data_IF_560582918471
#
_entry.id   IF_560582918471
#
_cell.length_a   1.000
_cell.length_b   1.000
_cell.length_c   1.000
_cell.angle_alpha   90.00
_cell.angle_beta   90.00
_cell.angle_gamma   90.00
#
_symmetry.space_group_name_H-M   'P 1'
#
loop_
_entity.id
_entity.type
_entity.pdbx_description
1 polymer ?
#
# COMPACT_ATOMS: atom_id res chain seq x y z
N UNK A 1 20.94 14.28 -25.67
CA UNK A 1 20.32 14.47 -24.53
C UNK A 1 19.12 14.24 -24.74
N UNK A 2 18.67 13.41 -23.43
CA UNK A 2 17.35 13.05 -23.06
C UNK A 2 16.28 14.46 -23.68
N UNK A 3 14.89 14.12 -23.63
CA UNK A 3 13.86 14.59 -24.02
C UNK A 3 13.09 15.16 -22.75
N UNK A 4 12.57 15.81 -22.38
CA UNK A 4 11.75 16.31 -21.34
C UNK A 4 11.01 14.99 -20.50
N UNK A 5 10.41 14.18 -21.36
CA UNK A 5 9.72 13.30 -21.00
C UNK A 5 10.50 11.84 -20.21
N UNK A 6 11.68 11.50 -21.46
CA UNK A 6 12.83 10.85 -21.16
C UNK A 6 14.02 11.21 -19.57
N UNK A 7 13.88 12.43 -19.85
CA UNK A 7 14.84 12.86 -18.42
C UNK A 7 13.59 12.50 -17.38
N UNK A 8 12.19 12.74 -17.27
CA UNK A 8 11.51 12.82 -16.02
C UNK A 8 11.51 10.85 -15.97
N UNK A 9 11.71 10.47 -16.67
CA UNK A 9 11.03 8.54 -16.39
C UNK A 9 12.28 8.20 -15.78
N UNK A 10 13.67 8.57 -16.34
CA UNK A 10 14.60 8.18 -15.66
C UNK A 10 14.96 9.03 -14.65
N UNK A 11 15.17 10.23 -14.07
CA UNK A 11 14.68 10.33 -12.66
C UNK A 11 13.89 9.78 -11.88
N UNK A 12 12.80 9.34 -12.53
CA UNK A 12 11.94 8.40 -11.49
C UNK A 12 11.90 6.96 -11.06
N UNK A 13 12.68 6.39 -12.02
CA UNK A 13 13.86 5.52 -12.19
C UNK A 13 14.58 5.32 -11.07
N UNK A 14 15.79 6.02 -10.85
CA UNK A 14 16.80 6.35 -10.49
C UNK A 14 16.24 6.80 -8.76
N UNK A 15 14.93 7.57 -8.10
CA UNK A 15 14.72 7.61 -7.52
C UNK A 15 13.96 6.11 -6.57
N UNK A 16 13.08 5.52 -7.45
CA UNK A 16 12.57 4.54 -6.71
C UNK A 16 14.00 3.07 -6.81
N UNK A 17 14.64 3.15 -7.55
CA UNK A 17 15.83 2.25 -7.71
C UNK A 17 16.67 2.37 -6.17
N UNK A 18 16.80 4.07 -6.05
CA UNK A 18 17.27 4.69 -4.60
C UNK A 18 16.95 4.17 -2.91
N UNK A 19 15.10 4.17 -3.39
CA UNK A 19 14.00 3.77 -2.25
C UNK A 19 14.53 2.36 -1.85
N UNK A 20 14.41 1.41 -3.10
CA UNK A 20 14.97 0.04 -3.17
C UNK A 20 16.19 -0.28 -1.92
N UNK A 21 17.31 0.20 -2.61
CA UNK A 21 18.40 0.42 -1.51
C UNK A 21 18.09 0.87 -0.02
N UNK A 22 17.69 1.48 0.32
CA UNK A 22 17.36 2.15 1.44
C UNK A 22 16.80 0.72 2.14
N UNK A 23 15.27 0.54 1.51
CA UNK A 23 14.73 -0.23 2.15
C UNK A 23 15.04 -1.64 2.26
N UNK A 24 16.07 -2.20 1.26
CA UNK A 24 16.87 -3.34 1.22
C UNK A 24 17.66 -3.55 2.53
N UNK A 25 18.25 -2.13 2.90
CA UNK A 25 19.40 -1.71 3.70
C UNK A 25 18.27 -2.02 5.21
N UNK A 26 17.51 -1.85 5.20
CA UNK A 26 16.17 -2.00 6.26
C UNK A 26 16.35 -3.15 6.85
N UNK A 27 16.26 -4.78 5.90
CA UNK A 27 15.90 -5.88 5.95
C UNK A 27 14.72 -6.34 5.17
N UNK A 28 14.02 -5.16 4.49
CA UNK A 28 12.59 -5.32 3.37
C UNK A 28 13.38 -6.37 2.12
N UNK A 29 12.78 -6.83 1.38
CA UNK A 29 13.10 -7.24 0.43
C UNK A 29 12.28 -6.40 -0.61
N UNK A 30 13.33 -5.43 -1.45
CA UNK A 30 12.85 -4.73 -2.08
C UNK A 30 13.08 -4.42 -3.68
N UNK A 31 12.49 -4.24 -4.61
CA UNK A 31 12.39 -4.18 -5.69
C UNK A 31 11.76 -3.30 -6.64
N UNK A 32 12.16 -2.64 -7.91
CA UNK A 32 12.13 -1.54 -8.39
C UNK A 32 11.07 -2.37 -9.67
N UNK A 33 10.09 -2.04 -10.17
CA UNK A 33 8.95 -2.43 -11.20
C UNK A 33 8.95 -1.38 -11.89
N UNK A 34 9.07 -1.09 -13.54
CA UNK A 34 8.58 0.09 -14.22
C UNK A 34 7.37 0.91 -14.16
N UNK A 35 6.39 -0.24 -14.54
CA UNK A 35 5.04 0.08 -14.60
C UNK A 35 4.68 -1.05 -13.63
N UNK A 36 3.08 -0.99 -13.62
CA UNK A 36 1.90 -1.79 -13.20
C UNK A 36 2.11 -3.31 -13.75
N UNK A 37 2.46 -3.49 -15.22
CA UNK A 37 2.17 -4.86 -15.71
C UNK A 37 3.94 -5.60 -14.63
N UNK A 38 5.16 -5.10 -14.94
CA UNK A 38 6.04 -5.37 -14.41
C UNK A 38 6.13 -5.45 -13.05
N UNK A 39 5.10 -5.03 -12.30
CA UNK A 39 4.67 -4.96 -10.71
C UNK A 39 3.52 -6.51 -10.54
N UNK A 40 2.76 -6.57 -11.46
CA UNK A 40 2.08 -7.55 -11.39
C UNK A 40 3.19 -8.79 -11.29
N UNK A 41 3.60 -9.04 -12.73
CA UNK A 41 4.19 -10.39 -12.73
C UNK A 41 5.08 -10.23 -11.59
N UNK A 42 6.14 -8.96 -11.39
CA UNK A 42 6.93 -9.54 -9.83
C UNK A 42 6.00 -10.03 -8.39
N UNK A 43 4.59 -9.27 -8.40
CA UNK A 43 4.10 -10.12 -7.28
C UNK A 43 3.89 -11.52 -7.47
N UNK A 44 3.29 -11.97 -8.86
CA UNK A 44 3.12 -13.22 -8.83
C UNK A 44 4.16 -14.13 -9.04
N UNK A 45 5.45 -13.97 -9.21
CA UNK A 45 6.46 -14.84 -8.72
C UNK A 45 6.95 -15.07 -7.71
N UNK A 46 6.38 -13.96 -6.67
CA UNK A 46 6.41 -13.85 -5.47
C UNK A 46 5.59 -14.63 -5.14
N UNK A 47 4.39 -14.56 -4.96
CA UNK A 47 3.06 -15.51 -4.21
C UNK A 47 3.04 -16.92 -4.73
N UNK A 48 3.01 -17.89 -4.14
CA UNK A 48 3.15 -19.13 -4.98
C UNK A 48 1.39 -19.53 -5.37
N UNK A 49 1.72 -20.77 -5.88
CA UNK A 49 -0.04 -20.73 -6.26
C UNK A 49 -0.50 -21.50 -5.25
N UNK A 50 -1.96 -21.78 -4.92
CA UNK A 50 -2.82 -21.97 -4.29
C UNK A 50 -2.39 -21.69 -2.96
N UNK A 51 -1.52 -20.69 -2.33
CA UNK A 51 -1.42 -19.73 -1.32
C UNK A 51 -2.83 -19.15 -0.85
N UNK A 52 -2.95 -18.30 0.12
CA UNK A 52 -4.00 -17.57 0.34
C UNK A 52 -3.59 -16.26 0.65
N UNK A 53 -4.11 -15.43 0.20
CA UNK A 53 -3.72 -13.92 -0.45
C UNK A 53 -4.87 -13.08 0.64
N UNK A 54 -4.56 -12.04 1.47
CA UNK A 54 -5.71 -11.37 2.00
C UNK A 54 -5.42 -9.56 1.52
N UNK A 55 -6.16 -9.41 0.78
CA UNK A 55 -5.76 -8.08 0.12
C UNK A 55 -7.37 -7.11 1.01
N UNK A 56 -6.59 -6.00 1.89
CA UNK A 56 -7.16 -4.81 2.39
C UNK A 56 -8.09 -3.96 1.17
N UNK A 57 -8.54 -2.54 1.77
CA UNK A 57 -9.41 -2.07 1.03
C UNK A 57 -7.49 -1.20 0.25
N UNK A 58 -7.24 -1.16 -0.59
CA UNK A 58 -6.59 -0.55 -1.40
C UNK A 58 -6.42 -0.55 -2.97
N UNK A 59 -6.62 1.14 -3.19
CA UNK A 59 -6.53 1.52 -4.91
C UNK A 59 -5.65 0.63 -5.76
N UNK A 60 -4.25 0.97 -5.27
CA UNK A 60 -2.71 0.71 -5.71
C UNK A 60 -3.02 -0.73 -6.31
N UNK A 61 -3.29 -1.85 -5.59
CA UNK A 61 -3.27 -3.39 -5.40
C UNK A 61 -4.29 -3.63 -6.73
N UNK A 62 -5.39 -2.78 -6.50
CA UNK A 62 -6.63 -2.99 -7.61
C UNK A 62 -6.08 -2.23 -9.35
N UNK A 63 -5.65 -1.19 -9.47
CA UNK A 63 -4.78 -0.95 -10.40
C UNK A 63 -3.61 -1.60 -10.92
N UNK A 64 -3.05 -2.55 -9.95
CA UNK A 64 -1.99 -3.60 -10.67
C UNK A 64 -2.59 -4.69 -11.50
N UNK A 65 -4.18 -4.90 -11.28
CA UNK A 65 -4.53 -6.29 -11.79
C UNK A 65 -4.42 -6.98 -10.61
N UNK A 66 -3.77 -7.58 -9.93
CA UNK A 66 -3.12 -8.74 -9.23
C UNK A 66 -4.07 -9.41 -8.57
N UNK A 67 -5.45 -8.55 -8.11
CA UNK A 67 -6.36 -9.37 -7.38
C UNK A 67 -7.07 -10.35 -8.68
N UNK A 68 -7.84 -9.91 -9.93
CA UNK A 68 -7.99 -10.97 -10.53
C UNK A 68 -7.36 -12.14 -10.93
N UNK A 69 -5.84 -11.88 -11.17
CA UNK A 69 -4.90 -12.66 -11.68
C UNK A 69 -4.65 -13.45 -10.90
N UNK A 70 -4.69 -13.18 -9.54
CA UNK A 70 -4.99 -14.72 -8.38
C UNK A 70 -6.33 -15.51 -8.39
N UNK A 71 -6.74 -14.95 -8.34
CA UNK A 71 -8.40 -15.79 -8.52
C UNK A 71 -8.55 -16.15 -9.31
N UNK A 72 -7.85 -15.65 -10.66
CA UNK A 72 -7.67 -16.42 -12.48
C UNK A 72 -6.72 -18.05 -12.05
N UNK A 73 -5.90 -17.36 -11.28
CA UNK A 73 -5.10 -18.24 -11.23
C UNK A 73 -5.19 -19.65 -9.71
N UNK A 74 -6.29 -19.72 -9.42
CA UNK A 74 -7.03 -20.34 -8.44
C UNK A 74 -6.36 -20.10 -6.94
N UNK A 75 -6.11 -19.00 -6.72
CA UNK A 75 -5.62 -18.47 -5.06
C UNK A 75 -6.57 -18.14 -4.54
N UNK A 76 -6.84 -18.28 -3.08
CA UNK A 76 -8.10 -18.02 -2.76
C UNK A 76 -7.35 -16.53 -1.86
N UNK A 77 -8.38 -16.01 -2.39
CA UNK A 77 -8.13 -14.46 -2.19
C UNK A 77 -9.45 -14.06 -1.14
N UNK A 78 -8.87 -13.62 -0.38
CA UNK A 78 -9.87 -12.77 1.07
C UNK A 78 -9.78 -11.58 0.26
N UNK A 79 -10.88 -10.49 0.28
CA UNK A 79 -10.50 -9.55 0.14
C UNK A 79 -12.25 -8.97 0.85
N UNK A 80 -12.14 -7.22 1.79
CA UNK A 80 -13.80 -6.80 1.71
C UNK A 80 -14.41 -5.72 0.93
N UNK A 81 -13.81 -5.52 0.03
CA UNK A 81 -14.67 -4.55 -0.98
C UNK A 81 -15.18 -5.45 -2.21
N UNK A 82 -15.11 -6.92 -2.09
CA UNK A 82 -16.12 -7.93 -2.57
C UNK A 82 -17.59 -7.46 -2.91
N UNK A 83 -17.64 -7.07 -4.38
CA UNK A 83 -19.32 -6.36 -4.28
C UNK A 83 -19.96 -7.51 -3.69
N UNK A 84 -19.90 -8.40 -3.50
CA UNK A 84 -20.83 -9.93 -2.98
C UNK A 84 -20.87 -10.40 -1.45
N UNK A 85 -19.94 -9.52 -1.01
CA UNK A 85 -19.58 -9.84 0.62
C UNK A 85 -21.21 -8.95 1.67
N UNK A 86 -21.97 -10.09 2.24
CA UNK A 86 -22.25 -9.41 3.08
C UNK A 86 -22.06 -8.69 3.90
N UNK A 87 -22.65 -7.24 4.15
CA UNK A 87 -21.83 -6.23 5.10
C UNK A 87 -21.71 -6.94 6.86
N UNK A 88 -22.15 -7.72 7.35
CA UNK A 88 -22.36 -8.28 8.50
C UNK A 88 -21.23 -9.40 8.68
N UNK A 89 -20.50 -10.40 7.77
CA UNK A 89 -19.53 -10.98 7.53
C UNK A 89 -18.08 -10.16 7.36
N UNK A 90 -18.08 -8.70 7.14
CA UNK A 90 -16.95 -8.13 6.87
C UNK A 90 -16.00 -8.38 8.20
N UNK A 91 -16.66 -8.61 9.64
CA UNK A 91 -15.30 -8.73 10.52
C UNK A 91 -14.61 -10.15 10.16
N UNK A 92 -15.43 -10.97 9.98
CA UNK A 92 -15.26 -12.35 9.27
C UNK A 92 -13.73 -12.31 8.33
N UNK A 93 -14.43 -11.46 7.44
CA UNK A 93 -13.69 -11.20 6.53
C UNK A 93 -11.81 -10.70 6.61
N UNK A 94 -11.95 -9.63 7.47
CA UNK A 94 -10.52 -9.17 8.21
C UNK A 94 -10.18 -10.13 8.99
N UNK A 95 -10.67 -10.78 9.58
CA UNK A 95 -9.86 -12.17 10.20
C UNK A 95 -9.85 -12.95 8.98
N UNK A 96 -9.79 -13.56 7.84
CA UNK A 96 -9.80 -14.32 6.66
C UNK A 96 -8.24 -13.33 6.48
N UNK A 97 -8.17 -12.34 5.98
CA UNK A 97 -7.41 -11.44 5.33
C UNK A 97 -6.38 -11.72 6.37
N UNK A 98 -6.32 -11.36 7.59
CA UNK A 98 -4.88 -11.20 8.79
C UNK A 98 -4.34 -12.39 8.81
N UNK A 99 -4.92 -13.73 8.28
CA UNK A 99 -4.44 -14.96 9.13
C UNK A 99 -4.40 -15.74 7.16
N UNK A 100 -4.05 -14.93 6.46
CA UNK A 100 -3.75 -15.46 5.39
C UNK A 100 -2.81 -16.05 4.69
N UNK A 101 -1.72 -16.28 3.93
CA UNK A 101 -0.45 -17.01 3.67
C UNK A 101 0.51 -15.83 3.35
N UNK A 102 -0.06 -14.73 2.62
CA UNK A 102 0.56 -13.59 1.94
C UNK A 102 -1.21 -12.25 2.52
N UNK A 103 -0.60 -11.24 2.82
CA UNK A 103 -0.91 -10.05 3.17
C UNK A 103 -0.47 -8.85 2.36
N UNK A 104 -1.42 -8.65 1.07
CA UNK A 104 -1.34 -7.74 -0.20
C UNK A 104 -1.82 -6.64 -0.24
N UNK A 105 -0.80 -5.28 0.61
CA UNK A 105 -1.55 -3.96 0.66
C UNK A 105 -0.20 -2.69 -0.43
N UNK A 106 -0.89 -1.44 -0.03
CA UNK A 106 -0.49 -0.46 -0.39
C UNK A 106 0.42 0.15 0.85
N UNK A 107 1.06 0.92 1.01
CA UNK A 107 1.71 2.32 1.85
C UNK A 107 0.76 3.38 1.44
N UNK A 108 0.51 4.42 2.51
CA UNK A 108 -0.10 5.52 2.27
C UNK A 108 1.19 6.51 1.72
N UNK A 109 2.86 6.20 1.90
CA UNK A 109 3.95 6.72 1.76
C UNK A 109 4.74 6.00 1.88
N UNK A 110 5.96 6.12 1.23
CA UNK A 110 7.77 5.98 1.70
C UNK A 110 8.26 6.72 1.81
N UNK A 111 9.46 6.92 3.11
CA UNK A 111 10.51 8.14 3.29
C UNK A 111 11.78 7.25 2.57
N UNK A 112 12.03 8.58 2.12
CA UNK A 112 13.21 8.12 0.57
C UNK A 112 14.61 7.93 1.75
N UNK A 113 14.81 8.60 2.30
CA UNK A 113 16.17 8.60 3.18
C UNK A 113 15.87 7.87 3.96
N UNK A 114 15.12 6.91 4.76
CA UNK A 114 15.05 6.48 6.05
C UNK A 114 14.62 5.00 5.97
N UNK A 115 13.55 4.60 4.65
CA UNK A 115 13.09 3.64 4.28
C UNK A 115 11.57 2.97 4.99
N UNK A 116 11.20 4.30 5.36
CA UNK A 116 9.90 3.79 6.62
C UNK A 116 8.82 4.03 5.97
N UNK A 117 7.82 3.31 5.99
CA UNK A 117 6.87 2.87 5.08
C UNK A 117 5.96 3.34 6.38
N UNK A 118 5.08 4.34 5.70
CA UNK A 118 3.46 5.08 6.68
C UNK A 118 2.28 4.22 6.00
N UNK A 119 2.12 4.53 6.87
CA UNK A 119 0.13 4.19 6.39
C UNK A 119 -0.74 4.54 8.05
N UNK A 120 -1.93 5.17 7.49
CA UNK A 120 -2.98 6.11 7.89
C UNK A 120 -4.11 4.93 7.81
N UNK A 121 -4.89 4.82 8.88
CA UNK A 121 -5.97 3.55 9.18
C UNK A 121 -7.18 4.44 9.85
N UNK A 122 -8.31 3.97 9.26
CA UNK A 122 -9.36 4.24 10.44
C UNK A 122 -10.26 2.93 11.30
N UNK A 123 -9.77 2.15 10.78
CA UNK A 123 -10.51 0.45 11.26
C UNK A 123 -9.50 -0.05 12.08
N UNK A 124 -7.95 -0.05 12.06
CA UNK A 124 -6.84 -0.47 12.02
C UNK A 124 -6.47 -1.68 11.31
N UNK A 125 -7.39 -2.51 10.05
CA UNK A 125 -7.21 -3.44 9.75
C UNK A 125 -5.87 -3.46 8.49
N UNK A 126 -5.66 -2.66 8.19
CA UNK A 126 -4.10 -2.68 7.40
C UNK A 126 -2.99 -2.54 8.16
N UNK A 127 -3.02 -1.40 9.61
CA UNK A 127 -1.86 -1.44 10.46
C UNK A 127 -1.74 -2.31 11.34
N UNK A 128 -2.72 -2.77 11.64
CA UNK A 128 -2.84 -4.34 12.78
C UNK A 128 -2.14 -5.19 11.43
N UNK A 129 -2.32 -6.09 10.45
CA UNK A 129 -2.06 -6.69 9.90
C UNK A 129 0.04 -6.06 9.21
N UNK A 130 0.04 -4.85 9.40
CA UNK A 130 1.20 -4.55 8.77
C UNK A 130 2.15 -4.90 10.28
N UNK A 131 1.55 -4.14 11.45
CA UNK A 131 2.25 -4.28 12.63
C UNK A 131 2.17 -6.28 13.08
N UNK A 132 1.21 -6.68 13.17
CA UNK A 132 1.67 -8.21 13.10
C UNK A 132 0.60 -8.83 12.21
N UNK A 133 0.88 -9.87 11.62
CA UNK A 133 0.38 -11.45 10.92
C UNK A 133 1.00 -12.11 10.93
N UNK A 134 0.50 -13.54 10.99
CA UNK A 134 1.64 -14.73 10.68
C UNK A 134 2.12 -15.32 9.04
N UNK A 135 1.22 -14.27 8.08
CA UNK A 135 1.68 -14.73 6.51
C UNK A 135 2.81 -13.60 6.14
N UNK A 136 3.38 -13.71 4.91
CA UNK A 136 4.15 -12.77 4.52
C UNK A 136 3.55 -11.72 4.53
N UNK A 137 4.28 -10.51 4.28
CA UNK A 137 4.13 -9.39 3.90
C UNK A 137 4.54 -8.52 2.52
N UNK A 138 3.13 -8.07 1.26
CA UNK A 138 3.73 -7.51 0.35
C UNK A 138 3.07 -5.70 0.15
N UNK A 139 4.25 -5.24 0.32
CA UNK A 139 3.68 -3.59 0.09
C UNK A 139 3.88 -3.00 -1.73
N UNK A 140 3.16 -2.69 -2.41
CA UNK A 140 3.01 -2.07 -3.57
C UNK A 140 2.84 -0.61 -3.59
N UNK A 141 3.48 0.25 -4.22
CA UNK A 141 3.30 1.38 -4.15
C UNK A 141 4.03 1.72 -4.97
N UNK A 142 3.17 2.81 -5.85
CA UNK A 142 3.58 3.72 -6.83
C UNK A 142 4.92 5.05 -6.42
N UNK A 143 5.33 5.58 -7.68
CA UNK A 143 6.75 6.62 -7.20
C UNK A 143 5.61 8.09 -6.64
N UNK A 144 4.68 7.98 -6.91
CA UNK A 144 3.39 9.58 -6.58
C UNK A 144 3.53 9.09 -4.68
N UNK A 145 3.95 8.12 -4.44
CA UNK A 145 3.94 8.02 -2.79
C UNK A 145 5.23 7.76 -1.96
N UNK A 146 6.73 8.02 -2.82
CA UNK A 146 7.57 8.52 -2.44
C UNK A 146 7.64 9.99 -1.88
N UNK A 147 8.55 9.96 -0.41
CA UNK A 147 8.45 11.30 0.26
C UNK A 147 10.14 11.61 0.74
N UNK A 148 10.64 12.44 0.61
CA UNK A 148 12.01 12.72 0.96
C UNK A 148 11.95 12.31 2.62
N UNK A 149 11.59 12.38 3.50
CA UNK A 149 11.64 11.82 4.83
C UNK A 149 10.21 11.85 5.75
N UNK A 150 10.90 10.84 6.70
CA UNK A 150 9.27 10.26 7.77
C UNK A 150 8.25 11.57 7.71
N UNK A 151 8.78 12.46 8.15
CA UNK A 151 7.87 13.45 8.38
C UNK A 151 6.95 14.07 7.17
N UNK A 152 7.55 14.23 6.38
CA UNK A 152 6.98 14.52 4.81
C UNK A 152 6.09 13.25 4.64
N UNK A 153 6.28 12.34 4.62
CA UNK A 153 5.65 11.27 4.56
C UNK A 153 4.21 10.86 4.99
N UNK A 154 4.82 11.36 6.48
CA UNK A 154 3.40 11.69 7.05
C UNK A 154 2.34 12.44 6.83
N UNK A 155 3.25 13.47 6.36
CA UNK A 155 2.37 15.05 5.88
C UNK A 155 1.73 14.09 4.62
N UNK A 156 2.20 14.10 3.31
CA UNK A 156 1.76 13.15 2.51
C UNK A 156 0.70 12.37 2.71
N UNK A 157 0.44 11.48 2.88
CA UNK A 157 -0.63 10.42 3.82
C UNK A 157 -1.62 11.29 4.48
N UNK A 158 -1.61 12.27 5.09
CA UNK A 158 -2.66 12.88 5.74
C UNK A 158 -2.99 13.83 4.61
N UNK A 159 -2.12 15.11 3.62
CA UNK A 159 -2.78 16.07 3.23
C UNK A 159 -2.92 15.27 1.31
N UNK A 160 -2.50 14.42 1.03
CA UNK A 160 -2.46 13.60 -0.38
C UNK A 160 -3.38 12.35 -0.08
N UNK A 161 -3.64 11.54 0.43
CA UNK A 161 -3.82 10.31 0.60
C UNK A 161 -5.27 9.85 1.37
N UNK A 162 -5.66 10.73 2.46
CA UNK A 162 -6.73 11.26 2.99
C UNK A 162 -7.69 11.35 2.69
N UNK A 163 -7.91 12.85 2.01
CA UNK A 163 -9.01 13.22 1.47
C UNK A 163 -9.93 12.48 0.16
N UNK A 164 -8.82 12.10 -0.78
CA UNK A 164 -9.87 11.37 -1.51
C UNK A 164 -10.30 9.84 -1.21
N UNK A 165 -9.43 9.18 -0.14
CA UNK A 165 -10.24 8.28 0.37
C UNK A 165 -11.56 8.56 1.06
N UNK A 166 -11.84 9.82 1.85
CA UNK A 166 -12.76 10.48 2.29
C UNK A 166 -13.94 10.22 1.71
N UNK A 167 -13.94 11.05 0.80
CA UNK A 167 -14.70 11.38 -0.78
C UNK A 167 -14.85 9.63 -1.07
N UNK A 168 -14.31 9.21 -1.22
CA UNK A 168 -14.36 7.56 -1.97
C UNK A 168 -15.53 6.60 -1.14
N UNK A 169 -15.02 7.01 0.13
CA UNK A 169 -15.74 6.04 1.30
C UNK A 169 -17.38 7.44 1.77
N UNK A 170 -17.51 8.33 1.01
CA UNK A 170 -18.48 9.09 1.39
C UNK A 170 -19.08 10.28 2.65
N UNK A 171 -17.71 10.19 3.05
CA UNK A 171 -17.64 10.64 4.22
C UNK A 171 -17.35 12.44 3.72
N UNK A 172 -17.94 13.04 4.99
CA UNK A 172 -18.01 14.39 5.62
C UNK A 172 -16.87 15.43 5.98
N UNK A 173 -15.45 14.50 6.06
CA UNK A 173 -14.63 14.91 7.06
C UNK A 173 -14.01 16.00 6.13
N UNK A 174 -13.86 17.16 7.16
CA UNK A 174 -13.40 18.56 6.32
C UNK A 174 -12.69 18.64 5.32
N UNK A 175 -11.43 17.52 5.48
CA UNK A 175 -10.53 17.35 4.20
C UNK A 175 -11.18 17.02 2.66
N UNK A 176 -12.23 16.33 2.53
CA UNK A 176 -12.66 16.24 1.47
C UNK A 176 -13.74 17.43 0.30
N UNK A 177 -13.60 18.41 1.77
CA UNK A 177 -14.05 19.58 1.08
C UNK A 177 -12.85 20.99 0.33
N UNK A 178 -11.89 20.83 1.44
CA UNK A 178 -10.80 21.39 1.25
C UNK A 178 -9.60 20.89 0.53
N UNK A 179 -9.69 20.00 -0.12
CA UNK A 179 -8.51 19.29 0.03
C UNK A 179 -7.31 18.71 0.24
N UNK A 180 -7.31 19.19 1.55
CA UNK A 180 -6.05 18.78 2.05
C UNK A 180 -6.23 18.29 3.71
N UNK A 181 -5.66 18.17 4.43
CA UNK A 181 -5.66 17.94 5.86
C UNK A 181 -5.69 19.37 6.83
N UNK A 182 -6.34 19.42 7.71
CA UNK A 182 -7.14 20.37 8.72
C UNK A 182 -7.08 19.58 9.96
N UNK A 183 -6.19 18.66 10.25
CA UNK A 183 -6.17 18.11 11.31
C UNK A 183 -7.13 18.08 12.39
N UNK A 184 -8.65 17.63 11.54
CA UNK A 184 -10.32 17.58 12.26
C UNK A 184 -10.19 16.68 13.22
N UNK A 185 -10.90 17.38 13.77
CA UNK A 185 -11.91 16.05 15.23
C UNK A 185 -13.35 15.50 14.18
N UNK A 186 -13.97 16.01 13.38
CA UNK A 186 -14.98 15.25 12.76
C UNK A 186 -15.12 13.61 13.13
N UNK A 187 -16.38 13.06 12.96
CA UNK A 187 -16.86 11.45 13.55
C UNK A 187 -16.59 10.99 12.38
N UNK A 188 -16.29 11.34 11.08
CA UNK A 188 -16.07 10.92 10.13
C UNK A 188 -14.48 10.34 9.59
N UNK A 189 -13.63 11.19 11.20
CA UNK A 189 -12.18 11.33 10.32
C UNK A 189 -11.65 9.45 10.18
N UNK A 190 -11.18 9.38 9.24
CA UNK A 190 -10.25 8.38 8.26
C UNK A 190 -9.04 8.13 9.04
N UNK A 191 -8.34 9.14 9.27
CA UNK A 191 -7.21 8.95 9.60
C UNK A 191 -6.40 8.92 11.61
N UNK A 192 -7.34 7.50 11.95
CA UNK A 192 -7.23 7.50 13.24
C UNK A 192 -5.96 7.12 14.14
N UNK A 193 -5.43 6.24 13.15
CA UNK A 193 -4.29 5.18 13.77
C UNK A 193 -3.16 5.63 12.29
N UNK A 194 -1.89 5.45 13.23
CA UNK A 194 -0.61 5.93 12.16
C UNK A 194 0.21 5.01 12.46
N UNK A 195 1.20 4.00 11.67
CA UNK A 195 2.25 2.89 11.85
C UNK A 195 2.94 2.86 11.15
N UNK A 196 4.43 3.50 11.89
CA UNK A 196 5.62 3.78 11.21
C UNK A 196 6.23 2.38 11.16
N UNK A 197 6.25 1.97 9.89
CA UNK A 197 7.11 0.51 9.72
C UNK A 197 8.96 0.69 9.31
N UNK A 198 9.74 0.95 10.20
CA UNK A 198 11.15 1.10 9.80
C UNK A 198 11.63 -0.37 9.30
N UNK A 199 11.65 -1.31 9.60
CA UNK A 199 11.77 -2.41 9.64
C UNK A 199 10.63 -3.34 9.89
N UNK A 200 11.10 -5.00 8.97
CA UNK A 200 10.50 -5.84 8.83
C UNK A 200 10.02 -6.43 10.39
N UNK A 201 8.79 -6.79 10.99
CA UNK A 201 8.74 -7.45 12.18
C UNK A 201 9.32 -8.84 12.47
N UNK A 202 10.29 -8.95 13.33
CA UNK A 202 10.99 -10.48 13.65
C UNK A 202 9.93 -11.20 13.36
N UNK A 203 11.02 -12.01 12.31
CA UNK A 203 10.53 -13.19 12.31
C UNK A 203 9.34 -13.26 11.05
N UNK A 204 9.13 -12.20 10.56
CA UNK A 204 8.22 -11.78 9.11
C UNK A 204 8.97 -11.35 7.99
N UNK A 205 8.87 -11.88 6.75
CA UNK A 205 9.40 -11.69 5.91
C UNK A 205 8.24 -10.86 4.96
N UNK A 206 8.84 -9.59 4.93
CA UNK A 206 8.40 -8.40 3.68
C UNK A 206 9.08 -8.01 2.79
N UNK A 207 8.04 -8.19 1.96
CA UNK A 207 8.02 -7.60 0.53
C UNK A 207 7.45 -6.40 0.06
N UNK A 208 8.55 -5.44 -0.38
CA UNK A 208 8.09 -3.94 -1.15
C UNK A 208 8.35 -3.91 -2.79
N UNK A 209 7.48 -3.66 -3.69
CA UNK A 209 7.53 -3.23 -5.18
C UNK A 209 7.49 -1.82 -4.83
N UNK A 210 8.36 -0.92 -5.62
CA UNK A 210 8.05 0.58 -6.20
C UNK A 210 7.65 0.42 -7.50
N UNK A 211 6.89 0.93 -7.85
CA UNK A 211 6.44 0.93 -9.10
C UNK A 211 6.69 2.42 -10.24
N UNK A 212 7.36 2.31 -10.85
CA UNK A 212 7.86 3.78 -11.65
C UNK A 212 6.48 4.51 -12.25
N UNK A 213 4.98 4.13 -11.60
CA UNK A 213 4.28 4.51 -12.39
C UNK A 213 3.34 5.47 -11.23
N UNK A 214 2.11 6.13 -11.25
CA UNK A 214 1.70 6.72 -10.07
C UNK A 214 0.28 5.57 -10.14
N UNK A 215 0.16 5.70 -8.36
CA UNK A 215 -0.81 3.97 -8.45
C UNK A 215 -1.31 4.85 -7.36
N UNK A 216 -3.03 4.58 -7.17
CA UNK A 216 -3.75 5.04 -6.23
C UNK A 216 -3.84 6.48 -5.57
N UNK A 217 -3.52 6.07 -4.41
CA UNK A 217 -3.63 7.65 -3.78
C UNK A 217 -2.00 8.25 -2.72
#
# INVERSE_FOLDING_TARGET
MADMYQAKEISREALGRSVCKVLASHGFHAQYAQDREAALEAALELIPEGESVGVPGTVTVRETGLIEALKKRGSKVAEHWDPALDPKDRPARFVEQLMSDWFVMSANAVSADEGVLVNIDGTGNRVGAMSWAPGKLLVIAGINKIAPDTASAIRRARDEAAPPNVLRLGGKAPCASVGRCVSCNSPDRVCRIVSLMERPPIGRECHVIIVGEELGY
#
